data_IF_396608955730
#
_entry.id   IF_396608955730
#
_cell.length_a   1.000
_cell.length_b   1.000
_cell.length_c   1.000
_cell.angle_alpha   90.00
_cell.angle_beta   90.00
_cell.angle_gamma   90.00
#
_symmetry.space_group_name_H-M   'P 1'
#
loop_
_entity.id
_entity.type
_entity.pdbx_description
1 polymer ?
#
# COMPACT_ATOMS: atom_id res chain seq x y z
N UNK A 1 3.06 15.87 -18.59
CA UNK A 1 3.27 15.11 -17.80
C UNK A 1 3.56 13.87 -18.43
N UNK A 2 4.40 13.71 -17.98
CA UNK A 2 4.85 11.95 -18.91
C UNK A 2 4.42 10.64 -18.21
N UNK A 3 4.12 10.16 -19.22
CA UNK A 3 3.47 8.89 -18.81
C UNK A 3 4.24 7.72 -18.23
N UNK A 4 5.68 7.66 -18.77
CA UNK A 4 6.57 6.78 -18.15
C UNK A 4 6.77 7.06 -16.91
N UNK A 5 7.07 8.29 -16.58
CA UNK A 5 7.06 8.39 -14.89
C UNK A 5 5.91 8.19 -13.94
N UNK A 6 4.90 8.32 -14.49
CA UNK A 6 3.23 8.44 -13.86
C UNK A 6 3.46 6.79 -13.67
N UNK A 7 4.08 6.33 -14.57
CA UNK A 7 3.67 4.63 -14.45
C UNK A 7 4.91 4.02 -13.69
N UNK A 8 6.27 4.95 -13.64
CA UNK A 8 7.33 4.23 -12.57
C UNK A 8 7.37 4.43 -11.25
N UNK A 9 6.39 6.02 -11.13
CA UNK A 9 6.27 6.26 -9.81
C UNK A 9 4.60 5.27 -8.83
N UNK A 10 4.10 4.81 -10.13
CA UNK A 10 2.65 3.64 -9.87
C UNK A 10 3.06 2.20 -9.20
N UNK A 11 4.10 1.60 -10.09
CA UNK A 11 5.02 0.41 -10.09
C UNK A 11 5.93 0.38 -8.70
N UNK A 12 6.47 1.38 -8.18
CA UNK A 12 7.33 1.50 -7.46
C UNK A 12 6.43 1.56 -6.00
N UNK A 13 5.45 2.47 -6.01
CA UNK A 13 4.52 2.64 -4.92
C UNK A 13 4.06 1.79 -4.21
N UNK A 14 3.10 1.70 -5.07
CA UNK A 14 1.94 0.33 -5.20
C UNK A 14 2.31 -0.69 -5.02
N UNK A 15 2.83 -1.31 -6.36
CA UNK A 15 3.02 -2.61 -6.89
C UNK A 15 3.97 -3.38 -6.06
N UNK A 16 5.29 -2.52 -5.81
CA UNK A 16 6.02 -3.36 -4.43
C UNK A 16 5.64 -4.21 -3.40
N UNK A 17 5.17 -2.52 -2.55
CA UNK A 17 4.27 -2.83 -1.25
C UNK A 17 3.52 -4.11 -1.26
N UNK A 18 2.20 -4.10 -2.54
CA UNK A 18 1.80 -4.93 -2.43
C UNK A 18 2.26 -6.54 -2.79
N UNK A 19 3.22 -6.70 -3.38
CA UNK A 19 3.66 -7.78 -3.62
C UNK A 19 4.46 -8.25 -2.56
N UNK A 20 5.04 -7.67 -1.48
CA UNK A 20 5.64 -8.17 -0.41
C UNK A 20 4.69 -8.06 0.86
N UNK A 21 3.23 -7.59 0.81
CA UNK A 21 2.51 -8.28 1.50
C UNK A 21 1.68 -9.57 1.17
N UNK A 22 1.32 -9.91 -0.22
CA UNK A 22 1.03 -10.97 -0.91
C UNK A 22 2.07 -12.24 -0.67
N UNK A 23 3.60 -12.01 -0.32
CA UNK A 23 4.61 -12.96 -0.39
C UNK A 23 4.18 -13.75 0.77
N UNK A 24 4.44 -12.86 2.00
CA UNK A 24 4.01 -13.19 3.30
C UNK A 24 2.82 -13.34 4.24
N UNK A 25 1.49 -12.82 3.55
CA UNK A 25 0.69 -12.61 4.52
C UNK A 25 0.06 -14.22 4.30
N UNK A 26 0.64 -15.03 3.76
CA UNK A 26 0.04 -16.46 3.60
C UNK A 26 0.59 -17.34 4.83
N UNK A 27 2.13 -17.07 4.96
CA UNK A 27 2.80 -17.54 5.70
C UNK A 27 2.76 -17.36 7.31
N UNK A 28 2.66 -15.73 7.27
CA UNK A 28 1.90 -15.28 8.36
C UNK A 28 0.56 -16.16 9.05
N UNK A 29 -0.70 -16.07 8.02
CA UNK A 29 -1.70 -16.59 8.78
C UNK A 29 -1.54 -18.26 9.09
N UNK A 30 -0.49 -18.89 8.36
CA UNK A 30 -0.37 -20.64 8.32
C UNK A 30 0.17 -20.71 10.03
N UNK A 31 0.55 -19.77 10.42
CA UNK A 31 1.45 -19.94 11.56
C UNK A 31 0.86 -18.96 12.74
N UNK A 32 -0.52 -18.52 12.32
CA UNK A 32 -1.00 -17.41 13.46
C UNK A 32 -0.65 -16.32 14.07
N UNK A 33 1.11 -16.45 13.15
CA UNK A 33 1.81 -14.78 13.49
C UNK A 33 2.14 -14.03 12.84
N UNK A 34 2.78 -13.10 12.92
CA UNK A 34 2.98 -12.17 12.31
C UNK A 34 2.31 -10.48 12.37
N UNK A 35 3.02 -9.88 11.96
CA UNK A 35 2.90 -8.41 11.89
C UNK A 35 3.31 -7.42 10.64
N UNK A 36 2.59 -6.75 9.85
CA UNK A 36 2.96 -5.96 8.52
C UNK A 36 2.27 -4.72 8.92
N UNK A 37 3.72 -4.20 9.16
CA UNK A 37 3.37 -2.12 9.33
C UNK A 37 3.25 -1.72 7.97
N UNK A 38 2.97 -0.64 7.76
CA UNK A 38 2.86 0.08 6.44
C UNK A 38 3.35 1.34 6.82
N UNK A 39 4.23 1.79 6.02
CA UNK A 39 4.78 3.48 6.33
C UNK A 39 3.84 4.03 5.26
N UNK A 40 3.23 4.85 5.82
CA UNK A 40 2.54 5.63 4.65
C UNK A 40 2.62 7.45 4.83
N UNK A 41 3.21 8.32 3.87
CA UNK A 41 3.06 9.54 3.94
C UNK A 41 1.07 10.50 4.96
N UNK A 42 1.52 11.61 5.36
CA UNK A 42 0.65 12.27 5.88
C UNK A 42 -0.23 12.94 4.80
N UNK A 43 0.38 12.93 3.56
CA UNK A 43 -0.34 13.05 2.51
C UNK A 43 -1.79 12.12 1.54
N UNK A 44 -1.57 10.59 2.40
CA UNK A 44 -2.47 10.09 2.33
C UNK A 44 -3.74 10.26 2.58
N UNK A 45 -3.88 11.20 3.85
CA UNK A 45 -4.96 11.98 4.46
C UNK A 45 -5.80 13.10 3.80
N UNK A 46 -4.57 13.72 3.58
CA UNK A 46 -5.02 15.40 2.31
C UNK A 46 -4.03 15.20 1.70
N UNK A 47 -4.50 15.66 0.28
CA UNK A 47 -4.25 15.73 -0.73
C UNK A 47 -3.05 17.07 -1.06
N UNK A 48 -1.57 17.24 -1.36
CA UNK A 48 -1.34 18.69 -1.45
C UNK A 48 -1.07 19.09 -3.11
N UNK A 49 -1.32 20.78 -3.37
CA UNK A 49 -1.16 20.95 -4.71
C UNK A 49 0.22 20.43 -5.39
N UNK A 50 0.50 20.14 -6.14
CA UNK A 50 1.47 19.65 -7.15
C UNK A 50 1.88 18.35 -7.02
N UNK A 51 1.27 17.28 -5.75
CA UNK A 51 1.96 16.14 -5.44
C UNK A 51 0.46 15.39 -5.66
N UNK A 52 -0.39 15.55 -6.34
CA UNK A 52 -1.39 14.86 -6.23
C UNK A 52 -1.29 13.03 -6.86
N UNK A 53 -0.69 12.94 -7.85
CA UNK A 53 -0.27 11.60 -8.03
C UNK A 53 0.29 10.94 -6.88
N UNK A 54 1.49 11.46 -6.49
CA UNK A 54 1.72 10.67 -5.13
C UNK A 54 0.71 10.26 -3.77
N UNK A 55 0.22 11.64 -3.57
CA UNK A 55 -0.99 11.47 -2.84
C UNK A 55 -1.98 10.38 -2.65
N UNK A 56 -2.30 10.25 -3.75
CA UNK A 56 -3.27 9.15 -4.86
C UNK A 56 -2.28 8.08 -4.43
N UNK A 57 -1.35 7.54 -4.63
CA UNK A 57 -0.47 6.44 -4.58
C UNK A 57 -0.27 6.32 -2.94
N UNK A 58 -0.69 7.26 -2.25
CA UNK A 58 -0.58 7.11 -0.48
C UNK A 58 -1.75 6.46 0.36
N UNK A 59 -2.81 7.53 -0.31
CA UNK A 59 -4.18 6.86 -0.24
C UNK A 59 -4.63 5.48 -0.56
N UNK A 60 -4.58 5.33 -2.17
CA UNK A 60 -4.45 3.76 -2.35
C UNK A 60 -3.73 2.89 -1.00
N UNK A 61 -2.60 3.11 -0.95
CA UNK A 61 -2.09 2.16 0.20
C UNK A 61 -2.31 2.01 1.82
N UNK A 62 -2.95 2.92 1.44
CA UNK A 62 -3.86 2.94 3.26
C UNK A 62 -5.07 2.25 2.94
N UNK A 63 -6.22 2.62 2.62
CA UNK A 63 -7.14 1.63 2.39
C UNK A 63 -6.95 0.32 1.91
N UNK A 64 -5.89 0.20 0.81
CA UNK A 64 -5.72 -1.15 1.16
C UNK A 64 -5.09 -2.17 2.02
N UNK A 65 -4.36 -1.58 3.01
CA UNK A 65 -3.58 -2.29 4.00
C UNK A 65 -5.00 -2.70 5.14
N UNK A 66 -5.36 -1.77 5.56
CA UNK A 66 -6.98 -1.28 6.37
C UNK A 66 -7.91 -2.81 6.01
N UNK A 67 -7.95 -2.88 4.29
CA UNK A 67 -8.97 -3.68 3.94
C UNK A 67 -7.92 -5.04 4.11
N UNK A 68 -6.93 -5.44 3.92
CA UNK A 68 -6.08 -6.63 4.00
C UNK A 68 -6.20 -6.86 5.52
N UNK A 69 -5.72 -5.88 6.55
CA UNK A 69 -6.25 -6.42 7.60
C UNK A 69 -7.04 -6.70 8.22
N UNK A 70 -8.71 -6.03 7.33
CA UNK A 70 -9.62 -6.51 7.90
C UNK A 70 -10.22 -7.80 7.70
N UNK A 71 -9.87 -8.08 6.52
CA UNK A 71 -9.73 -9.88 5.69
C UNK A 71 -8.79 -10.99 6.66
N UNK A 72 -7.68 -10.19 6.92
CA UNK A 72 -6.60 -11.46 7.24
C UNK A 72 -6.88 -12.16 8.82
N UNK A 73 -7.91 -10.70 10.34
CA UNK A 73 -8.46 -11.37 10.90
C UNK A 73 -9.57 -11.58 11.07
N UNK A 74 -9.97 -12.13 10.05
CA UNK A 74 -11.51 -12.79 10.21
C UNK A 74 -11.36 -13.89 9.77
N UNK A 75 -10.72 -14.68 9.32
CA UNK A 75 -10.07 -16.04 8.85
C UNK A 75 -9.51 -16.34 10.40
#
# INVERSE_FOLDING_TARGET
>A
MDCDKITEVLFHNINIQLIIVKHFINKMQAVSIGNIINVINFLAFRPFPYLTLYSATQSFLLNSFEGIAKVSRKK
#
